data_IF_399950906410
#
_entry.id   IF_399950906410
#
_cell.length_a   1.000
_cell.length_b   1.000
_cell.length_c   1.000
_cell.angle_alpha   90.00
_cell.angle_beta   90.00
_cell.angle_gamma   90.00
#
_symmetry.space_group_name_H-M   'P 1'
#
loop_
_entity.id
_entity.type
_entity.pdbx_description
1 polymer ?
#
# COMPACT_ATOMS: atom_id res chain seq x y z
N UNK A 1 42.32 4.68 -43.49
CA UNK A 1 43.58 3.60 -44.34
C UNK A 1 43.58 2.70 -42.85
N UNK A 2 42.83 1.41 -42.77
CA UNK A 2 42.71 0.85 -41.92
C UNK A 2 44.42 -0.54 -41.94
N UNK A 3 45.19 0.01 -41.03
CA UNK A 3 46.90 -0.84 -41.17
C UNK A 3 46.01 -2.58 -39.80
N UNK A 4 46.26 -3.48 -40.46
CA UNK A 4 46.00 -4.64 -39.50
C UNK A 4 47.25 -5.26 -39.27
N UNK A 5 46.99 -5.85 -38.15
CA UNK A 5 48.70 -6.28 -36.99
C UNK A 5 48.00 -7.89 -36.85
N UNK A 6 49.06 -8.91 -36.83
CA UNK A 6 48.60 -10.38 -36.53
C UNK A 6 49.98 -10.53 -35.07
N UNK A 7 49.46 -10.61 -34.36
CA UNK A 7 49.15 -10.85 -32.84
C UNK A 7 49.75 -12.22 -32.76
N UNK A 8 50.62 -12.75 -31.74
CA UNK A 8 51.10 -14.36 -31.80
C UNK A 8 51.84 -14.80 -30.39
N UNK A 9 51.13 -15.00 -29.71
CA UNK A 9 51.83 -15.81 -28.39
C UNK A 9 52.33 -17.28 -28.15
N UNK A 10 53.86 -16.79 -27.70
CA UNK A 10 54.94 -17.62 -27.72
C UNK A 10 54.30 -18.53 -26.75
N UNK A 11 54.64 -19.77 -26.73
CA UNK A 11 54.08 -21.42 -26.14
C UNK A 11 54.99 -20.91 -24.71
N UNK A 12 56.29 -20.67 -25.35
CA UNK A 12 57.44 -21.08 -24.01
C UNK A 12 57.68 -19.76 -23.46
N UNK A 13 57.66 -19.61 -22.35
CA UNK A 13 57.85 -18.29 -21.33
C UNK A 13 59.18 -18.20 -21.32
N UNK A 14 60.30 -19.23 -21.76
CA UNK A 14 62.09 -19.20 -22.12
C UNK A 14 62.86 -18.28 -22.78
N UNK A 15 63.59 -17.18 -22.58
CA UNK A 15 63.99 -16.45 -23.29
C UNK A 15 64.85 -17.14 -24.27
N UNK A 16 65.47 -17.87 -24.01
CA UNK A 16 66.47 -18.46 -25.16
C UNK A 16 65.62 -19.42 -26.04
N UNK A 17 64.15 -19.86 -25.92
CA UNK A 17 63.25 -20.34 -26.69
C UNK A 17 63.13 -19.31 -28.06
N UNK A 18 62.88 -17.92 -28.19
CA UNK A 18 62.64 -16.63 -28.58
C UNK A 18 63.02 -16.50 -30.07
N UNK A 19 64.96 -17.09 -30.40
CA UNK A 19 65.21 -16.72 -31.37
C UNK A 19 64.85 -18.15 -32.71
N UNK A 20 64.52 -19.08 -31.76
CA UNK A 20 64.38 -20.24 -32.64
C UNK A 20 62.77 -20.39 -33.32
N UNK A 21 62.20 -19.92 -32.74
CA UNK A 21 60.35 -19.46 -32.77
C UNK A 21 60.37 -18.37 -33.84
N UNK A 22 61.26 -17.08 -33.86
CA UNK A 22 61.27 -16.09 -34.83
C UNK A 22 61.67 -16.94 -35.95
N UNK A 23 63.10 -17.39 -36.13
CA UNK A 23 63.35 -18.30 -37.17
C UNK A 23 62.12 -19.34 -37.91
N UNK A 24 61.35 -19.87 -37.31
CA UNK A 24 60.26 -20.95 -37.68
C UNK A 24 59.73 -19.69 -38.06
N UNK A 25 58.90 -19.00 -37.53
CA UNK A 25 57.57 -18.16 -37.86
C UNK A 25 57.72 -17.37 -39.29
N UNK A 26 59.14 -16.98 -39.31
CA UNK A 26 60.03 -16.48 -40.60
C UNK A 26 60.27 -17.23 -41.91
N UNK A 27 60.00 -18.77 -41.29
CA UNK A 27 60.40 -19.45 -42.62
C UNK A 27 58.48 -19.47 -42.88
N UNK A 28 57.74 -19.78 -41.78
CA UNK A 28 56.41 -20.21 -42.41
C UNK A 28 55.53 -19.45 -43.09
N UNK A 29 55.58 -18.06 -42.40
CA UNK A 29 55.19 -16.58 -43.00
C UNK A 29 55.81 -16.01 -44.03
N UNK A 30 57.27 -16.58 -44.51
CA UNK A 30 58.12 -15.26 -45.47
C UNK A 30 58.13 -13.84 -44.79
N UNK A 31 57.89 -13.79 -43.84
CA UNK A 31 58.36 -12.20 -42.93
C UNK A 31 59.60 -12.26 -43.30
N UNK A 32 60.13 -11.38 -43.29
CA UNK A 32 61.55 -10.68 -43.16
C UNK A 32 61.62 -10.46 -41.49
N UNK A 33 63.18 -10.96 -41.11
CA UNK A 33 63.47 -10.94 -39.04
C UNK A 33 63.51 -9.61 -39.11
N UNK A 34 63.53 -8.19 -40.27
CA UNK A 34 63.03 -6.94 -39.43
C UNK A 34 61.66 -6.49 -38.97
N UNK A 35 60.93 -6.97 -39.91
CA UNK A 35 59.49 -6.81 -40.16
C UNK A 35 58.71 -7.40 -38.66
N UNK A 36 59.77 -8.56 -37.82
CA UNK A 36 59.41 -9.30 -36.44
C UNK A 36 59.76 -8.34 -35.23
N UNK A 37 59.35 -6.89 -35.22
CA UNK A 37 59.77 -6.12 -34.70
C UNK A 37 59.32 -6.49 -32.69
N UNK A 38 60.51 -7.53 -32.15
CA UNK A 38 60.35 -7.78 -30.85
C UNK A 38 59.75 -6.02 -30.22
N UNK A 39 58.81 -5.48 -29.52
CA UNK A 39 58.12 -4.47 -28.65
C UNK A 39 58.06 -5.55 -27.38
N UNK A 40 59.30 -5.84 -27.17
CA UNK A 40 59.03 -6.24 -25.43
C UNK A 40 58.41 -5.58 -24.27
N UNK A 41 57.06 -5.51 -24.17
CA UNK A 41 56.55 -5.22 -23.23
C UNK A 41 55.63 -6.37 -22.42
N UNK A 42 56.52 -7.29 -21.57
CA UNK A 42 55.72 -8.56 -21.38
C UNK A 42 56.21 -9.62 -22.41
N UNK A 43 55.87 -10.77 -21.66
CA UNK A 43 55.89 -11.97 -22.80
C UNK A 43 55.31 -12.79 -23.75
N UNK A 44 55.06 -11.67 -24.78
CA UNK A 44 54.24 -11.80 -25.58
C UNK A 44 54.86 -11.37 -27.33
N UNK A 45 55.05 -11.68 -28.08
CA UNK A 45 55.25 -11.71 -29.29
C UNK A 45 55.04 -11.15 -30.28
N UNK A 46 54.75 -9.08 -30.18
CA UNK A 46 54.38 -8.76 -31.21
C UNK A 46 54.90 -8.50 -32.76
N UNK A 47 54.11 -9.49 -33.43
CA UNK A 47 55.01 -9.20 -35.18
C UNK A 47 54.26 -8.03 -35.53
N UNK A 48 55.07 -6.96 -36.04
CA UNK A 48 54.56 -6.18 -36.95
C UNK A 48 54.63 -6.12 -38.40
N UNK A 49 53.86 -7.00 -39.06
CA UNK A 49 53.90 -6.52 -40.72
C UNK A 49 52.85 -5.34 -40.78
N UNK A 50 52.97 -4.31 -41.66
CA UNK A 50 52.76 -2.96 -41.73
C UNK A 50 52.35 -3.51 -43.15
N UNK A 51 51.01 -3.35 -44.31
CA UNK A 51 50.81 -3.55 -45.28
C UNK A 51 49.17 -3.30 -45.61
N UNK A 52 48.71 -2.77 -46.75
CA UNK A 52 47.48 -2.18 -46.91
C UNK A 52 46.54 -3.21 -47.09
N UNK A 53 45.09 -3.05 -47.70
CA UNK A 53 43.99 -3.40 -47.02
C UNK A 53 44.25 -5.27 -47.95
N UNK A 54 44.96 -5.66 -49.02
CA UNK A 54 45.26 -6.36 -49.18
C UNK A 54 45.86 -7.90 -48.42
N UNK A 55 46.63 -6.91 -47.22
CA UNK A 55 47.19 -8.30 -46.61
C UNK A 55 46.04 -8.47 -45.58
N UNK A 56 45.26 -8.34 -45.76
CA UNK A 56 44.41 -8.76 -44.07
C UNK A 56 43.79 -10.15 -44.95
N UNK A 57 43.22 -10.91 -45.76
CA UNK A 57 43.39 -11.99 -46.43
C UNK A 57 44.31 -13.19 -46.12
N UNK A 58 45.60 -12.45 -46.34
CA UNK A 58 46.68 -13.10 -46.20
C UNK A 58 47.15 -13.55 -44.68
N UNK A 59 47.18 -12.27 -43.63
CA UNK A 59 47.30 -12.21 -42.09
C UNK A 59 46.64 -13.25 -41.99
N UNK A 60 45.42 -13.35 -41.78
CA UNK A 60 44.53 -14.41 -41.98
C UNK A 60 44.75 -15.33 -41.89
N UNK A 61 45.63 -16.23 -43.26
CA UNK A 61 45.38 -17.08 -43.80
C UNK A 61 47.12 -17.50 -43.12
N UNK A 62 47.94 -16.90 -42.55
CA UNK A 62 48.53 -16.96 -41.69
C UNK A 62 48.68 -17.24 -40.34
N UNK A 63 47.90 -16.26 -39.88
CA UNK A 63 47.50 -17.19 -38.54
C UNK A 63 47.06 -18.26 -38.19
N UNK A 64 45.97 -18.77 -39.35
CA UNK A 64 45.41 -20.23 -39.54
C UNK A 64 46.24 -21.23 -39.72
N UNK A 65 47.60 -20.77 -40.37
CA UNK A 65 48.69 -21.51 -40.45
C UNK A 65 49.31 -21.84 -39.24
N UNK A 66 49.35 -20.91 -38.64
CA UNK A 66 49.99 -20.77 -36.82
C UNK A 66 49.37 -21.82 -36.28
N UNK A 67 47.94 -21.50 -36.15
CA UNK A 67 46.62 -21.86 -34.96
C UNK A 67 47.05 -23.41 -35.32
N UNK A 68 47.33 -24.15 -36.35
CA UNK A 68 48.04 -25.72 -37.06
C UNK A 68 49.01 -26.24 -36.31
N UNK A 69 49.72 -25.28 -36.49
CA UNK A 69 50.86 -25.86 -35.26
C UNK A 69 50.87 -25.49 -33.97
N UNK A 70 49.72 -25.24 -33.29
CA UNK A 70 49.52 -25.15 -31.80
C UNK A 70 49.60 -23.68 -31.81
N UNK A 71 50.28 -22.83 -32.19
CA UNK A 71 50.68 -21.37 -31.68
C UNK A 71 49.04 -20.28 -31.54
N UNK A 72 48.72 -20.02 -30.99
CA UNK A 72 47.96 -19.23 -30.83
C UNK A 72 47.75 -17.43 -31.52
N UNK A 73 47.75 -17.80 -32.39
CA UNK A 73 47.87 -16.65 -33.88
C UNK A 73 46.45 -15.47 -33.75
N UNK A 74 46.35 -14.15 -33.64
CA UNK A 74 45.04 -13.55 -33.84
C UNK A 74 45.51 -11.97 -35.12
N UNK A 75 44.72 -11.76 -36.02
CA UNK A 75 44.40 -10.55 -36.57
C UNK A 75 43.90 -9.60 -36.34
N UNK A 76 44.58 -8.64 -35.88
CA UNK A 76 43.41 -6.96 -35.01
C UNK A 76 43.96 -6.04 -36.10
N UNK A 77 43.01 -5.08 -36.06
CA UNK A 77 43.07 -4.01 -36.71
C UNK A 77 43.64 -2.85 -36.56
N UNK A 78 44.31 -1.42 -36.73
CA UNK A 78 44.86 -0.58 -35.98
C UNK A 78 43.87 0.49 -35.52
N UNK A 79 42.55 0.29 -35.88
CA UNK A 79 41.44 1.19 -35.67
C UNK A 79 40.72 0.72 -34.09
N UNK A 80 40.90 -1.00 -34.05
CA UNK A 80 40.24 -1.34 -32.89
C UNK A 80 41.28 -1.16 -32.02
N UNK A 81 42.52 -1.23 -32.20
CA UNK A 81 43.77 -0.78 -30.87
C UNK A 81 44.05 0.19 -30.45
N UNK A 82 43.30 1.88 -31.33
CA UNK A 82 44.13 2.90 -31.19
C UNK A 82 42.46 3.51 -30.36
N UNK A 83 41.30 2.67 -30.49
CA UNK A 83 39.76 3.09 -29.28
C UNK A 83 39.98 2.72 -28.33
N UNK A 84 41.20 2.23 -27.28
CA UNK A 84 41.35 1.75 -26.49
C UNK A 84 42.46 2.52 -25.93
N UNK A 85 42.39 3.51 -25.35
CA UNK A 85 43.24 4.25 -24.30
C UNK A 85 43.98 3.58 -23.39
N UNK A 86 44.33 2.47 -23.02
CA UNK A 86 45.01 2.01 -22.31
C UNK A 86 46.14 0.58 -23.13
N UNK A 87 47.15 0.41 -22.24
CA UNK A 87 47.52 -0.83 -22.47
C UNK A 87 46.88 -2.14 -21.87
N UNK A 88 46.60 -2.93 -23.12
CA UNK A 88 45.79 -4.22 -23.61
C UNK A 88 46.24 -5.44 -22.78
N UNK A 89 46.84 -6.33 -22.09
CA UNK A 89 47.18 -7.38 -22.12
C UNK A 89 46.11 -8.61 -21.94
N UNK A 90 46.89 -9.33 -23.59
CA UNK A 90 46.20 -10.16 -23.50
C UNK A 90 46.18 -12.11 -23.26
N UNK A 91 45.83 -12.42 -22.46
CA UNK A 91 46.12 -13.29 -21.28
C UNK A 91 45.21 -14.69 -21.22
N UNK A 92 44.57 -14.82 -22.33
CA UNK A 92 43.55 -16.35 -22.41
C UNK A 92 42.88 -16.78 -24.09
N UNK A 93 43.41 -17.37 -24.15
CA UNK A 93 42.65 -18.51 -25.43
C UNK A 93 41.97 -19.26 -25.18
N UNK A 94 41.15 -19.66 -25.21
CA UNK A 94 39.90 -21.01 -25.12
C UNK A 94 39.93 -21.82 -25.94
N UNK A 95 40.89 -23.02 -26.00
CA UNK A 95 40.78 -23.95 -26.66
C UNK A 95 39.10 -24.26 -27.33
N UNK A 96 38.67 -24.02 -28.43
CA UNK A 96 37.76 -24.30 -28.76
C UNK A 96 36.18 -23.18 -29.78
N UNK A 97 37.01 -21.91 -29.19
CA UNK A 97 35.87 -20.84 -29.45
C UNK A 97 36.89 -19.70 -30.52
N UNK A 98 35.46 -19.23 -31.98
CA UNK A 98 36.32 -18.39 -32.49
C UNK A 98 35.89 -17.11 -32.16
N UNK A 99 35.91 -16.67 -30.29
CA UNK A 99 35.99 -15.49 -30.94
C UNK A 99 36.61 -14.90 -29.39
N UNK A 100 37.31 -14.01 -29.65
CA UNK A 100 38.83 -13.32 -28.00
C UNK A 100 37.59 -12.73 -27.46
N UNK A 101 37.54 -13.45 -26.02
CA UNK A 101 36.68 -12.51 -25.37
C UNK A 101 38.05 -11.37 -23.96
N UNK A 102 38.05 -10.39 -24.50
CA UNK A 102 39.40 -9.55 -23.57
C UNK A 102 38.17 -9.48 -22.59
N UNK A 103 39.17 -10.02 -21.56
CA UNK A 103 38.73 -9.76 -20.29
C UNK A 103 40.24 -8.99 -19.60
N UNK A 104 39.46 -7.54 -19.00
CA UNK A 104 40.40 -6.76 -18.65
C UNK A 104 41.06 -7.17 -17.16
N UNK A 105 41.73 -6.76 -16.66
CA UNK A 105 43.12 -7.69 -15.74
C UNK A 105 41.98 -7.32 -13.93
N UNK A 106 40.76 -6.99 -13.81
CA UNK A 106 40.13 -7.09 -12.52
C UNK A 106 38.92 -8.09 -12.76
N UNK A 107 38.97 -9.41 -11.73
CA UNK A 107 38.23 -10.14 -11.98
C UNK A 107 36.95 -9.48 -11.17
N UNK A 108 36.37 -8.32 -11.59
CA UNK A 108 35.14 -7.99 -11.15
C UNK A 108 34.47 -7.44 -12.66
N UNK A 109 33.18 -8.27 -12.62
CA UNK A 109 32.16 -7.54 -13.26
C UNK A 109 32.27 -7.60 -14.84
N UNK A 110 31.97 -9.02 -15.54
CA UNK A 110 30.78 -8.65 -16.86
C UNK A 110 29.98 -8.62 -16.11
N UNK A 111 28.89 -7.96 -15.47
CA UNK A 111 27.84 -7.47 -15.21
C UNK A 111 27.01 -7.63 -16.78
N UNK A 112 26.04 -8.73 -16.76
CA UNK A 112 25.27 -8.52 -17.99
C UNK A 112 24.43 -7.29 -17.81
N UNK A 113 24.63 -6.35 -18.55
CA UNK A 113 24.34 -5.22 -18.79
C UNK A 113 22.92 -5.38 -19.59
N UNK A 114 22.43 -6.61 -20.39
CA UNK A 114 21.32 -6.95 -20.71
C UNK A 114 20.02 -7.64 -20.03
N UNK A 115 20.61 -8.14 -18.56
CA UNK A 115 19.86 -8.92 -17.66
C UNK A 115 19.57 -7.71 -16.21
N UNK A 116 20.41 -7.11 -16.16
CA UNK A 116 20.11 -6.07 -15.04
C UNK A 116 19.26 -5.52 -15.03
N UNK A 117 19.22 -4.31 -16.30
CA UNK A 117 17.86 -3.51 -16.44
C UNK A 117 16.65 -4.09 -16.62
N UNK A 118 16.41 -5.60 -17.05
CA UNK A 118 14.96 -6.37 -17.00
C UNK A 118 14.76 -6.86 -15.43
N UNK A 119 15.88 -7.18 -14.87
CA UNK A 119 15.24 -7.64 -13.67
C UNK A 119 14.95 -6.18 -12.90
N UNK A 120 15.59 -5.59 -12.75
CA UNK A 120 14.92 -3.55 -12.50
C UNK A 120 13.88 -3.43 -12.45
N UNK A 121 13.68 -3.67 -14.08
CA UNK A 121 11.97 -3.26 -14.57
C UNK A 121 10.93 -4.34 -14.04
N UNK A 122 11.11 -5.72 -13.71
CA UNK A 122 10.70 -6.62 -13.46
C UNK A 122 10.53 -6.64 -11.81
N UNK A 123 11.42 -6.16 -10.83
CA UNK A 123 11.15 -5.71 -9.58
C UNK A 123 10.22 -4.21 -9.28
N UNK A 124 10.92 -3.37 -10.42
CA UNK A 124 9.80 -2.40 -10.18
C UNK A 124 8.49 -2.74 -10.94
N UNK A 125 7.68 -2.98 -11.65
CA UNK A 125 6.85 -4.04 -11.83
C UNK A 125 5.98 -4.75 -10.23
N UNK A 126 6.71 -5.46 -9.68
CA UNK A 126 6.21 -6.56 -8.50
C UNK A 126 5.84 -5.13 -7.56
N UNK A 127 6.91 -4.11 -7.42
CA UNK A 127 6.88 -3.09 -6.29
C UNK A 127 5.74 -2.07 -6.61
N UNK A 128 5.09 -1.92 -7.69
CA UNK A 128 3.86 -1.56 -8.12
C UNK A 128 2.75 -2.12 -8.49
N UNK A 129 2.83 -3.54 -8.65
CA UNK A 129 1.51 -3.85 -8.40
C UNK A 129 1.71 -4.45 -6.70
N UNK A 130 2.76 -4.33 -5.92
CA UNK A 130 1.80 -4.59 -4.44
C UNK A 130 1.55 -3.52 -3.78
N UNK A 131 1.83 -2.17 -4.45
CA UNK A 131 1.81 -0.94 -4.04
C UNK A 131 -0.12 -0.65 -4.15
N UNK A 132 -0.27 -1.13 -5.75
CA UNK A 132 -1.74 -1.24 -5.92
C UNK A 132 -2.67 -2.24 -5.10
N UNK A 133 -1.89 -3.55 -4.97
CA UNK A 133 -3.07 -4.72 -4.10
C UNK A 133 -2.93 -4.40 -3.51
N UNK A 134 -1.93 -3.08 -1.82
CA UNK A 134 -2.18 -3.18 -1.12
C UNK A 134 -3.63 -1.96 -0.79
N UNK A 135 -3.09 -0.88 -2.03
CA UNK A 135 -3.98 0.52 -1.92
C UNK A 135 -5.60 0.32 -2.25
N UNK A 136 -5.77 -1.13 -3.12
CA UNK A 136 -7.00 -1.84 -3.28
C UNK A 136 -7.57 -1.84 -2.14
N UNK A 137 -6.82 -2.92 -1.29
CA UNK A 137 -7.68 -3.59 -0.01
C UNK A 137 -7.92 -2.65 0.88
N UNK A 138 -6.85 -1.76 1.43
CA UNK A 138 -7.42 -0.69 2.27
C UNK A 138 -8.77 0.20 1.56
N UNK A 139 -8.89 0.49 0.65
CA UNK A 139 -9.80 1.53 -0.55
C UNK A 139 -11.40 0.68 0.06
N UNK A 140 -10.79 -0.74 -0.21
CA UNK A 140 -12.65 -1.66 0.08
C UNK A 140 -12.68 -1.12 1.72
N UNK A 141 -11.74 -1.83 2.28
CA UNK A 141 -11.54 -1.69 3.86
C UNK A 141 -12.59 -0.44 4.03
N UNK A 142 -12.11 0.48 3.99
CA UNK A 142 -12.33 1.99 4.03
C UNK A 142 -13.83 2.06 3.70
N UNK A 143 -14.13 1.64 2.45
CA UNK A 143 -15.91 1.77 1.93
C UNK A 143 -16.79 1.34 2.50
N UNK A 144 -16.23 -0.09 2.96
CA UNK A 144 -17.16 -1.19 4.13
C UNK A 144 -17.00 -0.47 5.65
N UNK A 145 -16.69 -0.09 6.13
CA UNK A 145 -16.67 0.66 7.34
C UNK A 145 -17.41 1.84 7.12
N UNK A 146 -17.59 2.64 5.98
CA UNK A 146 -18.00 3.96 5.84
C UNK A 146 -19.31 4.01 5.70
N UNK A 147 -19.72 2.36 4.71
CA UNK A 147 -21.10 1.84 4.17
C UNK A 147 -21.77 1.16 5.51
N UNK A 148 -21.03 1.08 6.66
CA UNK A 148 -21.23 0.30 8.18
C UNK A 148 -22.12 1.27 8.68
N UNK A 149 -21.63 2.45 8.95
CA UNK A 149 -22.11 3.43 9.38
C UNK A 149 -23.62 4.08 8.80
N UNK A 150 -23.48 4.15 7.87
CA UNK A 150 -24.51 4.67 6.83
C UNK A 150 -25.70 3.58 7.11
N UNK A 151 -25.01 2.51 7.18
CA UNK A 151 -26.76 1.09 7.22
C UNK A 151 -27.01 1.43 8.74
N UNK A 152 -26.40 1.26 9.90
CA UNK A 152 -26.74 1.28 11.18
C UNK A 152 -27.63 2.76 11.36
N UNK A 153 -26.89 4.10 10.84
CA UNK A 153 -27.91 5.35 10.82
C UNK A 153 -29.26 5.31 9.88
N UNK A 154 -29.20 4.75 8.87
CA UNK A 154 -30.40 4.27 8.14
C UNK A 154 -32.05 3.06 8.81
N UNK A 155 -31.24 2.55 9.99
CA UNK A 155 -31.77 1.88 10.35
C UNK A 155 -32.38 2.30 11.95
N UNK A 156 -31.48 2.87 12.20
CA UNK A 156 -32.18 4.26 13.66
C UNK A 156 -32.85 5.03 13.05
N UNK A 157 -32.82 5.47 12.09
CA UNK A 157 -33.78 6.58 10.92
C UNK A 157 -35.38 5.97 11.17
N UNK A 158 -35.37 4.33 10.67
CA UNK A 158 -36.55 3.76 10.63
C UNK A 158 -37.46 3.68 12.03
N UNK A 159 -36.73 3.41 12.83
CA UNK A 159 -37.10 3.53 14.15
C UNK A 159 -38.00 4.16 14.66
N UNK A 160 -36.91 5.92 14.43
CA UNK A 160 -37.29 6.81 15.19
C UNK A 160 -38.36 7.51 14.37
N UNK A 161 -39.22 6.71 12.97
CA UNK A 161 -39.66 7.16 12.40
C UNK A 161 -41.32 6.47 12.79
N UNK A 162 -40.92 4.98 13.77
CA UNK A 162 -41.89 4.45 14.02
C UNK A 162 -42.64 5.13 15.49
N UNK A 163 -41.75 5.27 15.69
CA UNK A 163 -42.05 6.28 17.23
C UNK A 163 -42.37 7.07 17.05
N UNK A 164 -42.34 8.24 16.16
CA UNK A 164 -43.34 9.49 15.34
C UNK A 164 -44.37 9.25 15.61
N UNK A 165 -44.69 8.37 14.23
CA UNK A 165 -46.04 7.63 14.07
C UNK A 165 -46.70 7.04 15.56
N UNK A 166 -46.30 6.63 16.30
CA UNK A 166 -46.72 5.74 17.56
C UNK A 166 -47.37 6.89 18.52
N UNK A 167 -46.42 8.32 18.70
CA UNK A 167 -46.46 9.01 19.72
C UNK A 167 -48.21 9.68 19.21
N UNK A 168 -48.78 10.30 18.58
CA UNK A 168 -50.03 10.79 18.38
C UNK A 168 -51.23 10.03 19.11
N UNK A 169 -50.93 8.70 18.44
CA UNK A 169 -51.74 7.93 18.98
C UNK A 169 -51.84 7.68 20.69
N UNK A 170 -50.73 7.62 21.17
CA UNK A 170 -50.48 7.57 22.44
C UNK A 170 -51.04 9.30 23.36
N UNK A 171 -50.88 9.95 22.34
CA UNK A 171 -51.17 11.19 23.14
C UNK A 171 -52.47 10.98 23.26
N UNK A 172 -53.54 11.48 21.85
CA UNK A 172 -55.05 11.15 22.05
C UNK A 172 -56.08 9.74 22.90
N UNK A 173 -55.06 9.08 22.99
CA UNK A 173 -55.56 8.10 24.13
C UNK A 173 -55.42 9.03 25.86
N UNK A 174 -54.15 9.63 26.03
CA UNK A 174 -53.86 9.85 26.97
C UNK A 174 -55.10 11.41 27.39
N UNK A 175 -55.10 12.06 26.06
CA UNK A 175 -56.33 13.18 26.21
C UNK A 175 -57.70 12.76 26.99
N UNK A 176 -58.02 11.56 26.45
CA UNK A 176 -59.59 10.85 26.71
C UNK A 176 -59.97 10.60 28.38
N UNK A 177 -58.40 10.16 28.93
CA UNK A 177 -58.44 10.21 30.22
C UNK A 177 -57.51 11.42 31.52
N UNK A 178 -56.85 11.98 30.85
CA UNK A 178 -55.81 12.83 31.96
C UNK A 178 -56.56 14.28 31.81
N UNK A 179 -57.41 14.71 31.45
CA UNK A 179 -57.90 16.29 31.28
C UNK A 179 -57.21 17.20 32.08
N UNK A 180 -56.92 16.93 32.99
CA UNK A 180 -55.93 17.77 33.86
C UNK A 180 -54.55 18.05 33.62
N UNK A 181 -54.12 16.98 32.73
CA UNK A 181 -52.50 16.78 32.67
C UNK A 181 -52.01 17.37 31.21
N UNK A 182 -52.21 18.96 31.22
CA UNK A 182 -52.31 19.83 29.90
C UNK A 182 -50.65 19.99 29.71
N UNK A 183 -49.98 20.33 31.12
CA UNK A 183 -48.70 20.75 30.83
C UNK A 183 -47.79 19.37 30.51
N UNK A 184 -48.34 18.13 31.15
CA UNK A 184 -47.81 16.93 30.69
C UNK A 184 -47.88 16.45 29.39
N UNK A 185 -48.74 16.41 28.89
CA UNK A 185 -49.45 16.41 27.02
C UNK A 185 -48.45 17.40 26.53
N UNK A 186 -48.75 18.79 26.49
CA UNK A 186 -48.04 19.88 25.63
C UNK A 186 -46.12 19.49 25.70
N UNK A 187 -45.42 18.89 26.85
CA UNK A 187 -44.32 18.65 27.11
C UNK A 187 -43.83 17.59 25.54
N UNK A 188 -44.93 16.34 25.84
CA UNK A 188 -44.51 15.14 24.94
C UNK A 188 -44.77 16.08 23.56
N UNK A 189 -46.03 16.98 23.15
CA UNK A 189 -45.96 17.19 21.86
C UNK A 189 -45.15 18.10 21.53
N UNK A 190 -44.50 18.81 22.56
CA UNK A 190 -43.32 20.10 21.90
C UNK A 190 -42.38 19.09 21.90
N UNK A 191 -41.67 17.89 22.43
CA UNK A 191 -40.71 17.34 22.36
C UNK A 191 -41.16 16.47 20.99
N UNK A 192 -42.07 16.18 20.17
CA UNK A 192 -42.34 15.55 19.44
C UNK A 192 -42.06 16.61 18.12
N UNK A 193 -42.27 17.88 18.28
CA UNK A 193 -42.70 18.95 17.36
C UNK A 193 -40.96 19.23 16.85
N UNK A 194 -40.05 19.02 17.87
CA UNK A 194 -38.48 19.35 17.80
C UNK A 194 -37.87 17.77 17.08
N UNK A 195 -38.12 16.71 17.20
CA UNK A 195 -38.15 15.71 16.41
C UNK A 195 -38.33 15.93 14.93
N UNK A 196 -39.21 16.42 14.41
CA UNK A 196 -39.98 16.82 13.24
C UNK A 196 -38.74 18.05 12.65
N UNK A 197 -38.36 18.98 13.44
CA UNK A 197 -37.83 20.25 13.07
C UNK A 197 -35.93 19.97 13.05
N UNK A 198 -35.47 18.96 13.63
CA UNK A 198 -34.00 18.66 13.61
C UNK A 198 -33.65 17.76 12.42
N UNK A 199 -32.71 19.07 11.59
CA UNK A 199 -32.30 18.81 10.33
C UNK A 199 -30.65 18.06 10.78
N UNK A 200 -30.38 18.08 11.61
CA UNK A 200 -28.72 17.88 11.85
C UNK A 200 -28.94 16.06 12.89
N UNK A 201 -27.73 14.93 12.63
CA UNK A 201 -27.51 13.74 13.24
C UNK A 201 -27.81 14.70 15.13
N UNK A 202 -26.97 15.60 15.52
CA UNK A 202 -27.03 15.75 17.08
C UNK A 202 -28.41 16.56 17.32
N UNK A 203 -28.87 17.35 16.44
CA UNK A 203 -30.00 17.89 16.80
C UNK A 203 -30.71 16.78 17.17
N UNK A 204 -31.02 15.58 15.99
CA UNK A 204 -31.98 14.30 16.66
C UNK A 204 -31.50 13.64 17.54
N UNK A 205 -30.49 13.80 17.78
CA UNK A 205 -29.88 12.98 19.19
C UNK A 205 -30.47 14.07 20.43
N UNK A 206 -30.23 15.25 20.57
CA UNK A 206 -30.79 16.36 21.26
C UNK A 206 -32.38 16.07 21.72
N UNK A 207 -33.30 16.03 20.84
CA UNK A 207 -34.80 15.83 20.48
C UNK A 207 -35.37 14.30 20.77
N UNK A 208 -34.75 13.66 20.38
CA UNK A 208 -34.99 11.99 21.08
C UNK A 208 -34.71 12.24 22.62
N UNK A 209 -33.24 12.81 22.97
CA UNK A 209 -33.04 12.66 24.46
C UNK A 209 -34.53 13.75 25.16
N UNK A 210 -34.81 14.91 24.91
CA UNK A 210 -36.09 15.25 25.28
C UNK A 210 -37.65 14.83 25.51
N UNK A 211 -37.33 13.97 24.28
CA UNK A 211 -38.53 13.05 23.88
C UNK A 211 -38.80 11.76 24.97
N UNK A 212 -37.85 11.25 25.33
CA UNK A 212 -37.34 10.02 26.15
C UNK A 212 -37.50 10.66 27.48
N UNK A 213 -37.26 11.91 27.92
CA UNK A 213 -37.63 12.47 29.40
C UNK A 213 -38.83 12.59 29.44
N UNK A 214 -39.78 13.28 28.47
CA UNK A 214 -41.13 13.50 28.55
C UNK A 214 -42.20 12.53 28.75
N UNK A 215 -41.82 11.41 27.55
CA UNK A 215 -42.31 10.34 27.83
C UNK A 215 -42.37 9.54 29.11
N UNK A 216 -41.06 9.57 29.84
CA UNK A 216 -40.61 8.89 31.13
C UNK A 216 -42.08 9.84 32.12
N UNK A 217 -42.00 10.84 32.30
CA UNK A 217 -42.94 12.04 33.13
C UNK A 217 -44.16 11.51 32.58
N UNK A 218 -44.28 11.95 31.54
CA UNK A 218 -46.08 11.04 31.20
C UNK A 218 -46.61 9.89 31.61
N UNK A 219 -45.69 8.82 31.94
CA UNK A 219 -45.55 7.33 32.31
C UNK A 219 -45.83 7.05 33.48
N UNK A 220 -44.83 8.28 34.43
CA UNK A 220 -45.34 8.04 35.99
C UNK A 220 -46.52 9.00 36.13
N UNK A 221 -46.93 10.14 35.46
CA UNK A 221 -48.16 10.44 36.04
C UNK A 221 -49.37 9.60 35.93
N UNK A 222 -49.12 8.64 34.70
CA UNK A 222 -50.60 7.71 34.57
C UNK A 222 -49.99 6.91 35.72
N UNK A 223 -49.58 6.53 36.31
CA UNK A 223 -49.58 5.77 37.48
C UNK A 223 -50.92 6.31 38.31
N UNK A 224 -51.38 7.92 38.24
CA UNK A 224 -52.74 7.98 39.33
C UNK A 224 -53.65 7.91 38.18
N UNK A 225 -53.92 7.50 37.01
CA UNK A 225 -54.90 7.05 36.44
C UNK A 225 -55.54 5.43 36.17
N UNK A 226 -55.58 4.75 37.22
CA UNK A 226 -56.03 3.64 37.11
C UNK A 226 -56.86 3.21 35.60
N UNK A 227 -58.14 4.00 35.42
CA UNK A 227 -59.22 3.63 34.42
C UNK A 227 -57.90 3.49 32.80
N UNK A 228 -56.86 4.32 32.56
CA UNK A 228 -56.01 4.52 31.69
C UNK A 228 -55.04 3.54 31.72
N UNK A 229 -54.51 2.87 32.76
CA UNK A 229 -53.45 2.10 32.99
C UNK A 229 -54.20 0.55 32.17
N UNK A 230 -55.75 0.57 32.73
CA UNK A 230 -56.66 -0.56 32.38
C UNK A 230 -56.60 -0.54 30.65
N UNK A 231 -56.49 0.85 30.21
CA UNK A 231 -56.81 0.81 28.74
C UNK A 231 -56.44 -0.37 27.87
N UNK A 232 -56.70 -0.90 27.49
CA UNK A 232 -55.69 -2.11 26.37
C UNK A 232 -54.98 -1.52 25.29
N UNK A 233 -56.09 -0.25 25.06
CA UNK A 233 -54.78 0.34 23.75
C UNK A 233 -53.83 1.49 24.19
N UNK A 234 -53.68 1.88 25.04
CA UNK A 234 -52.63 2.49 26.11
C UNK A 234 -51.75 1.69 26.58
N UNK A 235 -52.29 0.27 27.16
CA UNK A 235 -50.92 -0.23 27.11
C UNK A 235 -50.07 -1.11 26.10
N UNK A 236 -50.74 -1.18 25.13
CA UNK A 236 -50.34 -1.64 23.91
C UNK A 236 -49.27 -0.92 23.50
N UNK A 237 -49.67 0.66 23.29
CA UNK A 237 -48.82 1.77 22.79
C UNK A 237 -47.67 2.02 23.53
N UNK A 238 -48.10 1.52 25.35
CA UNK A 238 -47.33 2.16 25.70
C UNK A 238 -45.71 0.93 25.96
N UNK A 239 -46.26 -0.22 25.99
CA UNK A 239 -45.22 -1.28 25.43
C UNK A 239 -44.40 -1.17 24.25
N UNK A 240 -45.70 -0.85 23.17
CA UNK A 240 -44.56 -0.74 21.89
C UNK A 240 -43.64 0.66 21.70
N UNK A 241 -44.18 1.53 22.32
CA UNK A 241 -43.05 2.68 22.97
C UNK A 241 -41.99 2.39 23.63
N UNK A 242 -42.06 1.71 24.01
CA UNK A 242 -40.59 1.09 25.15
C UNK A 242 -40.39 0.41 24.54
N UNK A 243 -40.81 -0.70 24.14
CA UNK A 243 -39.84 -1.65 22.96
C UNK A 243 -39.05 -0.69 21.94
N UNK A 244 -39.50 0.17 21.39
CA UNK A 244 -38.98 1.40 20.46
C UNK A 244 -37.82 2.13 20.67
N UNK A 245 -38.14 2.48 22.17
CA UNK A 245 -36.73 2.95 22.80
C UNK A 245 -35.76 2.18 23.17
N UNK A 246 -35.68 0.89 24.08
CA UNK A 246 -34.76 -0.03 24.11
C UNK A 246 -34.09 -0.38 22.39
N UNK A 247 -34.90 -0.63 21.77
CA UNK A 247 -34.05 -0.51 20.03
C UNK A 247 -33.40 0.55 19.91
N UNK A 248 -33.68 1.60 19.81
CA UNK A 248 -33.23 3.13 19.56
C UNK A 248 -31.90 3.00 19.90
N UNK A 249 -31.98 2.51 21.64
CA UNK A 249 -30.93 2.66 22.43
C UNK A 249 -29.59 2.05 22.25
N UNK A 250 -30.43 0.08 21.72
CA UNK A 250 -28.97 -0.93 21.41
C UNK A 250 -28.40 -0.50 19.66
N UNK A 251 -29.65 0.11 18.87
CA UNK A 251 -29.09 0.90 17.94
C UNK A 251 -27.94 1.95 17.79
N UNK A 252 -27.97 2.67 18.26
CA UNK A 252 -27.47 3.66 18.93
C UNK A 252 -25.62 3.66 19.70
N UNK A 253 -25.83 2.44 19.88
CA UNK A 253 -24.43 1.95 20.39
C UNK A 253 -23.81 1.26 19.34
N UNK A 254 -24.46 0.20 18.66
CA UNK A 254 -23.72 0.18 17.44
C UNK A 254 -23.26 1.12 16.30
N UNK A 255 -24.27 2.33 16.32
CA UNK A 255 -23.98 3.38 15.28
C UNK A 255 -22.41 4.12 16.15
N UNK A 256 -22.75 4.16 16.88
CA UNK A 256 -21.30 5.19 17.67
C UNK A 256 -20.02 4.15 17.30
N UNK A 257 -20.14 2.76 17.88
CA UNK A 257 -19.16 1.66 17.50
C UNK A 257 -18.53 1.97 15.88
N UNK A 258 -19.68 1.71 15.04
CA UNK A 258 -19.42 2.13 13.55
C UNK A 258 -18.57 3.01 13.08
N UNK A 259 -18.75 4.32 13.97
CA UNK A 259 -18.23 5.85 13.81
C UNK A 259 -16.93 5.75 14.59
N UNK A 260 -16.55 5.05 15.51
CA UNK A 260 -15.64 5.05 16.32
C UNK A 260 -14.57 3.84 14.87
N UNK A 261 -14.82 2.73 15.17
CA UNK A 261 -14.14 2.05 14.17
C UNK A 261 -13.60 3.17 12.77
N UNK A 262 -14.38 3.66 12.16
CA UNK A 262 -14.78 4.10 11.05
C UNK A 262 -13.65 5.40 11.41
N UNK A 263 -13.99 6.37 12.32
CA UNK A 263 -12.73 7.43 12.46
C UNK A 263 -11.23 6.87 12.87
N UNK A 264 -11.27 5.99 13.57
CA UNK A 264 -10.00 5.00 13.98
C UNK A 264 -9.07 4.80 12.50
N UNK A 265 -10.05 4.00 11.71
CA UNK A 265 -9.48 3.61 10.68
C UNK A 265 -9.09 5.42 9.58
N UNK A 266 -9.80 6.34 9.48
CA UNK A 266 -9.07 7.31 8.56
C UNK A 266 -7.96 8.09 9.48
N UNK A 267 -7.73 7.85 11.03
CA UNK A 267 -6.84 8.24 11.72
C UNK A 267 -5.66 7.52 11.75
N UNK A 268 -5.26 5.64 11.20
CA UNK A 268 -5.00 5.38 11.32
C UNK A 268 -3.43 5.06 9.96
N UNK A 269 -2.36 5.06 10.26
CA UNK A 269 -1.69 4.43 9.25
C UNK A 269 -1.52 3.64 8.79
N UNK A 270 -1.84 2.82 7.57
CA UNK A 270 -1.71 3.42 6.42
C UNK A 270 -2.68 4.14 5.44
N UNK A 271 -4.03 3.87 5.96
CA UNK A 271 -5.05 4.03 5.91
C UNK A 271 -5.65 5.71 5.67
N UNK A 272 -4.72 6.35 6.06
CA UNK A 272 -5.00 8.17 6.57
C UNK A 272 -4.26 8.44 4.82
N UNK A 273 -3.42 8.16 3.84
CA UNK A 273 -3.41 8.52 3.03
C UNK A 273 -3.92 8.37 2.45
N UNK A 274 -4.96 7.51 1.94
CA UNK A 274 -5.99 6.89 1.38
C UNK A 274 -6.97 7.61 2.02
N UNK A 275 -7.28 7.96 3.02
CA UNK A 275 -8.62 8.29 3.16
C UNK A 275 -8.54 10.22 3.00
N UNK A 276 -7.18 10.59 2.87
CA UNK A 276 -6.99 11.97 2.14
C UNK A 276 -7.42 12.32 0.67
N UNK A 277 -7.14 11.31 0.32
CA UNK A 277 -6.47 11.20 -1.48
C UNK A 277 -8.86 11.10 -1.57
N UNK A 278 -8.98 10.34 -1.07
CA UNK A 278 -10.43 10.31 -1.19
C UNK A 278 -11.79 11.38 -0.48
N UNK A 279 -10.97 12.18 0.99
CA UNK A 279 -11.66 13.32 1.40
C UNK A 279 -12.12 12.52 2.37
N UNK A 280 -12.17 11.48 2.99
CA UNK A 280 -12.81 11.21 3.84
C UNK A 280 -12.97 11.92 4.73
N UNK A 281 -13.99 11.93 6.07
CA UNK A 281 -13.73 12.73 7.29
C UNK A 281 -14.29 12.31 7.89
N UNK A 282 -13.95 12.57 9.52
CA UNK A 282 -14.94 11.67 10.63
C UNK A 282 -16.20 12.46 10.49
N UNK A 283 -16.46 11.57 11.34
CA UNK A 283 -18.46 11.27 11.30
C UNK A 283 -18.76 11.65 13.00
N UNK A 284 -19.71 12.72 13.12
CA UNK A 284 -19.61 12.48 14.49
C UNK A 284 -20.87 11.33 15.37
N UNK A 285 -20.56 11.45 16.64
CA UNK A 285 -21.39 10.12 17.67
C UNK A 285 -22.63 10.65 18.31
N UNK A 286 -23.09 9.65 18.18
CA UNK A 286 -24.67 10.34 18.66
C UNK A 286 -24.64 10.03 20.33
N UNK A 287 -24.75 11.44 20.91
CA UNK A 287 -24.55 11.90 22.44
C UNK A 287 -25.92 12.18 22.76
N UNK A 288 -26.18 11.71 23.25
CA UNK A 288 -27.04 12.82 24.38
C UNK A 288 -26.48 13.73 25.32
N UNK A 289 -26.29 14.53 25.19
CA UNK A 289 -25.75 15.75 25.73
C UNK A 289 -26.92 16.18 27.28
N UNK A 290 -26.66 15.16 27.95
CA UNK A 290 -27.26 15.41 29.51
C UNK A 290 -25.98 15.81 30.66
N UNK A 291 -25.97 17.23 30.61
CA UNK A 291 -25.21 17.85 32.19
C UNK A 291 -25.45 16.39 33.40
N UNK A 292 -26.94 16.52 33.37
CA UNK A 292 -27.27 15.85 34.20
C UNK A 292 -27.03 14.08 34.92
N UNK A 293 -26.87 13.51 33.65
CA UNK A 293 -26.54 11.71 33.87
C UNK A 293 -24.75 11.55 34.75
N UNK A 294 -24.28 12.78 34.74
CA UNK A 294 -22.79 12.49 35.31
C UNK A 294 -22.94 12.82 37.34
N UNK A 295 -24.60 13.30 37.15
CA UNK A 295 -24.19 13.59 38.64
C UNK A 295 -24.09 12.40 39.83
N UNK A 296 -23.55 11.84 40.60
CA UNK A 296 -23.51 10.78 41.06
C UNK A 296 -24.74 10.75 41.89
N UNK A 297 -25.62 9.65 41.88
CA UNK A 297 -26.46 9.46 43.47
C UNK A 297 -26.28 9.45 44.47
N UNK A 298 -25.97 10.75 45.21
CA UNK A 298 -25.89 10.65 46.86
C UNK A 298 -27.33 10.03 47.22
N UNK A 299 -26.96 8.49 47.62
CA UNK A 299 -27.90 7.60 48.62
C UNK A 299 -27.37 8.12 49.90
N UNK A 300 -28.37 9.12 50.53
CA UNK A 300 -28.36 9.07 51.79
C UNK A 300 -29.32 8.27 52.60
N UNK A 301 -28.70 7.24 53.41
CA UNK A 301 -29.49 6.48 53.96
C UNK A 301 -30.27 7.37 55.77
N UNK A 302 -31.33 8.01 55.43
CA UNK A 302 -31.75 7.90 56.64
C UNK A 302 -31.53 7.12 57.87
N UNK A 303 -30.58 6.98 58.79
CA UNK A 303 -30.58 6.20 60.06
C UNK A 303 -31.75 6.25 60.78
N UNK A 304 -33.04 5.68 61.03
CA UNK A 304 -33.88 6.12 61.78
C UNK A 304 -33.10 5.91 63.58
N UNK A 305 -32.91 6.80 64.13
CA UNK A 305 -32.19 6.94 65.49
C UNK A 305 -33.32 6.01 66.49
N UNK A 306 -32.80 5.24 66.81
CA UNK A 306 -33.40 4.08 67.69
C UNK A 306 -33.57 4.94 69.33
N UNK A 307 -34.77 5.32 69.54
CA UNK A 307 -34.96 5.98 70.70
C UNK A 307 -35.09 5.00 71.54
N UNK A 308 -33.79 4.81 72.47
CA UNK A 308 -33.76 4.35 73.64
C UNK A 308 -34.06 4.88 74.88
N UNK A 309 -35.03 4.60 75.52
CA UNK A 309 -34.92 5.13 76.86
C UNK A 309 -35.99 5.82 76.82
#
# INVERSE_FOLDING_TARGET
MSTSYLVIRPLSEDPSMIEPLIKEISVLTGLDRSAIIQRTTGTTLKILKTGRAEDKEKLTAMAAQLRRIGMPAVVIDKDEVRAEKRPVRITAVVPGSKALRLTSQNGKEAVNIMSAPIIALVLLGLLLLTIFIYFTTIYNGLVTVKNNVDKYWSDIDVLLKQRFDELPKLIKVCEGYMQHEAETLERVIKARSMMSGAGTMQEKGQAEGMLTEALKSLFAVTENYPELKADRSFGQLQARITELEDEISDRRELYNDSVNIYNIRIEKLPDTFVAGIFNYRTKELWRIEDPGHRRDVVVEFKRRETRAG
#
